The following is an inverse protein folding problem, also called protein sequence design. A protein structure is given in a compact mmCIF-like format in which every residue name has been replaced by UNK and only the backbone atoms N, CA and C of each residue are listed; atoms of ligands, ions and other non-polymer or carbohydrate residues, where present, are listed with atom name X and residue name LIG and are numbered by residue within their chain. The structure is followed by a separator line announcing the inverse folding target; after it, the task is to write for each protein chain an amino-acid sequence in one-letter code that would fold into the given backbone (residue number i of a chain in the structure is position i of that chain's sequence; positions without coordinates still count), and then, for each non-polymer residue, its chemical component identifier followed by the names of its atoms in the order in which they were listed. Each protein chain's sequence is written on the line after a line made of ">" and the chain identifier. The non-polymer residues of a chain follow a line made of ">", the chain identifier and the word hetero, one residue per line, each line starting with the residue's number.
data_IF_434942773534
#
_entry.id   IF_434942773534
#
_cell.length_a   1.000
_cell.length_b   1.000
_cell.length_c   1.000
_cell.angle_alpha   90.00
_cell.angle_beta   90.00
_cell.angle_gamma   90.00
#
_symmetry.space_group_name_H-M   'P 1'
#
loop_
_entity.id
_entity.type
_entity.pdbx_description
1 polymer ?
2 non-polymer ?
3 water ?
#
# COMPACT_ATOMS: atom_id res chain seq x y z
N UNK A 8 43.08 1.05 -1.04
CA UNK A 8 41.90 0.17 -1.28
C UNK A 8 40.69 0.69 -0.50
N UNK A 9 39.50 0.59 -1.10
CA UNK A 9 38.25 1.01 -0.44
C UNK A 9 37.31 -0.17 -0.17
N UNK A 10 37.04 -0.41 1.11
CA UNK A 10 36.11 -1.46 1.56
C UNK A 10 34.66 -1.10 1.21
N UNK A 11 33.86 -2.11 0.92
CA UNK A 11 32.43 -1.94 0.70
C UNK A 11 31.64 -3.16 1.20
N UNK A 12 30.43 -2.92 1.69
CA UNK A 12 29.61 -3.98 2.27
C UNK A 12 28.11 -3.74 2.02
N UNK A 13 27.38 -4.81 1.73
CA UNK A 13 25.95 -4.74 1.47
C UNK A 13 25.25 -5.74 2.36
N UNK A 14 24.30 -5.27 3.17
CA UNK A 14 23.48 -6.20 3.93
C UNK A 14 22.29 -6.62 3.09
N UNK A 15 22.31 -7.89 2.70
CA UNK A 15 21.34 -8.44 1.77
C UNK A 15 19.89 -8.29 2.26
N UNK A 16 19.69 -8.46 3.57
CA UNK A 16 18.35 -8.47 4.16
C UNK A 16 17.83 -7.11 4.67
N UNK A 17 18.70 -6.09 4.65
CA UNK A 17 18.39 -4.80 5.27
C UNK A 17 17.06 -4.22 4.89
N UNK A 18 16.75 -4.21 3.59
CA UNK A 18 15.49 -3.64 3.15
C UNK A 18 14.29 -4.39 3.73
N UNK A 19 14.35 -5.72 3.76
CA UNK A 19 13.26 -6.52 4.36
C UNK A 19 13.12 -6.20 5.85
N UNK A 20 14.24 -6.01 6.53
CA UNK A 20 14.22 -5.70 7.96
C UNK A 20 13.73 -4.28 8.27
N UNK A 21 14.25 -3.29 7.55
CA UNK A 21 13.80 -1.91 7.71
C UNK A 21 12.29 -1.77 7.47
N UNK A 22 11.77 -2.53 6.51
CA UNK A 22 10.32 -2.50 6.24
C UNK A 22 9.52 -3.10 7.37
N UNK A 23 10.05 -4.18 7.96
CA UNK A 23 9.46 -4.79 9.16
C UNK A 23 9.27 -3.76 10.25
N UNK A 24 10.32 -3.00 10.54
CA UNK A 24 10.24 -1.90 11.50
C UNK A 24 9.25 -0.82 11.07
N UNK A 25 9.27 -0.45 9.79
CA UNK A 25 8.36 0.58 9.28
C UNK A 25 6.92 0.15 9.44
N UNK A 26 6.67 -1.14 9.26
CA UNK A 26 5.34 -1.69 9.48
C UNK A 26 4.93 -1.65 10.97
N UNK A 27 5.86 -1.99 11.87
CA UNK A 27 5.63 -1.84 13.32
C UNK A 27 5.23 -0.42 13.65
N UNK A 28 5.97 0.53 13.08
CA UNK A 28 5.75 1.95 13.31
C UNK A 28 4.38 2.42 12.85
N UNK A 29 3.95 1.94 11.69
CA UNK A 29 2.62 2.25 11.18
C UNK A 29 1.55 1.66 12.11
N UNK A 30 1.76 0.41 12.52
CA UNK A 30 0.80 -0.27 13.41
C UNK A 30 0.72 0.38 14.79
N UNK A 31 1.84 0.92 15.26
CA UNK A 31 1.88 1.70 16.50
C UNK A 31 1.46 3.15 16.26
N UNK A 32 1.16 3.48 15.01
CA UNK A 32 0.79 4.84 14.60
C UNK A 32 1.85 5.87 14.98
N UNK A 33 3.10 5.50 14.74
CA UNK A 33 4.27 6.29 15.09
C UNK A 33 4.87 6.91 13.85
N UNK A 34 5.11 8.22 13.91
CA UNK A 34 5.78 8.96 12.84
C UNK A 34 4.90 9.15 11.60
N UNK A 35 3.63 8.77 11.69
CA UNK A 35 2.71 8.93 10.56
C UNK A 35 2.44 10.40 10.28
N UNK A 36 2.23 10.72 9.01
CA UNK A 36 2.03 12.11 8.57
C UNK A 36 0.95 12.19 7.51
N UNK A 37 0.18 11.11 7.38
CA UNK A 37 -0.99 11.08 6.52
C UNK A 37 -2.06 10.17 7.12
N UNK A 38 -3.31 10.54 6.92
CA UNK A 38 -4.46 9.75 7.31
C UNK A 38 -5.35 9.63 6.08
N UNK A 39 -5.49 8.42 5.55
CA UNK A 39 -6.35 8.21 4.40
C UNK A 39 -7.78 7.95 4.84
N UNK A 40 -8.68 8.90 4.55
CA UNK A 40 -10.11 8.72 4.78
C UNK A 40 -10.73 8.03 3.58
N UNK A 41 -11.11 6.77 3.74
CA UNK A 41 -11.76 6.05 2.66
C UNK A 41 -13.27 5.99 2.92
N UNK A 42 -14.00 6.89 2.28
CA UNK A 42 -15.45 6.88 2.26
C UNK A 42 -15.86 6.37 0.89
N UNK A 43 -16.74 5.38 0.87
CA UNK A 43 -17.09 4.72 -0.37
C UNK A 43 -18.48 4.09 -0.34
N UNK A 44 -19.49 4.83 -0.81
CA UNK A 44 -20.70 4.24 -1.39
C UNK A 44 -21.33 3.09 -0.56
N UNK A 45 -22.07 3.44 0.50
CA UNK A 45 -22.77 2.46 1.37
C UNK A 45 -21.90 1.69 2.38
N UNK A 46 -20.62 1.49 2.05
CA UNK A 46 -19.66 0.89 2.98
C UNK A 46 -19.26 1.90 4.06
N UNK A 47 -18.94 1.42 5.28
CA UNK A 47 -18.59 2.34 6.37
C UNK A 47 -17.25 3.05 6.13
N UNK A 48 -17.18 4.32 6.54
CA UNK A 48 -15.96 5.11 6.42
C UNK A 48 -14.83 4.48 7.23
N UNK A 49 -13.65 4.42 6.63
CA UNK A 49 -12.48 3.87 7.30
C UNK A 49 -11.35 4.88 7.22
N UNK A 50 -10.43 4.82 8.19
CA UNK A 50 -9.25 5.68 8.22
C UNK A 50 -7.99 4.84 8.32
N UNK A 51 -6.96 5.23 7.57
CA UNK A 51 -5.69 4.52 7.58
C UNK A 51 -4.54 5.50 7.73
N UNK A 52 -3.82 5.39 8.85
CA UNK A 52 -2.62 6.18 9.06
C UNK A 52 -1.44 5.47 8.43
N UNK A 53 -0.56 6.25 7.80
CA UNK A 53 0.58 5.72 7.07
C UNK A 53 1.66 6.78 6.99
N UNK A 54 2.76 6.45 6.32
CA UNK A 54 3.85 7.37 6.10
C UNK A 54 3.91 7.69 4.64
N UNK A 55 3.77 8.97 4.33
CA UNK A 55 3.81 9.45 2.94
C UNK A 55 4.95 8.85 2.11
N UNK A 56 6.16 8.82 2.67
CA UNK A 56 7.32 8.38 1.90
C UNK A 56 7.27 6.87 1.59
N UNK A 57 6.54 6.11 2.39
CA UNK A 57 6.39 4.68 2.17
C UNK A 57 5.33 4.42 1.11
N UNK A 58 4.22 5.12 1.20
CA UNK A 58 3.17 5.00 0.19
C UNK A 58 3.72 5.41 -1.18
N UNK A 59 4.42 6.54 -1.21
CA UNK A 59 5.05 7.07 -2.42
C UNK A 59 6.04 6.10 -3.07
N UNK A 60 6.73 5.31 -2.26
CA UNK A 60 7.73 4.38 -2.76
C UNK A 60 7.12 3.10 -3.33
N UNK A 61 5.81 2.91 -3.15
CA UNK A 61 5.13 1.75 -3.72
C UNK A 61 4.13 2.13 -4.83
N UNK A 62 3.68 3.38 -4.84
CA UNK A 62 2.68 3.86 -5.81
C UNK A 62 3.05 5.21 -6.46
N UNK A 63 3.18 5.23 -7.81
CA UNK A 63 3.37 6.49 -8.54
C UNK A 63 2.23 7.47 -8.30
N UNK A 64 1.02 6.94 -8.09
CA UNK A 64 -0.15 7.77 -7.79
C UNK A 64 0.01 8.47 -6.44
N UNK A 65 0.49 7.75 -5.42
CA UNK A 65 0.74 8.37 -4.11
C UNK A 65 1.94 9.31 -4.16
N UNK A 66 2.96 8.93 -4.91
CA UNK A 66 4.13 9.77 -5.09
C UNK A 66 3.68 11.12 -5.67
N UNK A 67 2.96 11.08 -6.79
CA UNK A 67 2.37 12.28 -7.41
C UNK A 67 1.58 13.12 -6.41
N UNK A 68 0.78 12.46 -5.58
CA UNK A 68 -0.06 13.12 -4.57
C UNK A 68 0.71 13.88 -3.48
N UNK A 69 1.90 13.42 -3.13
CA UNK A 69 2.60 13.99 -1.97
C UNK A 69 3.83 14.83 -2.29
N UNK A 70 4.37 14.68 -3.50
CA UNK A 70 5.57 15.42 -3.90
C UNK A 70 5.25 16.88 -4.19
N UNK A 78 0.46 16.68 9.62
CA UNK A 78 -0.47 15.56 9.45
C UNK A 78 -1.58 15.89 8.45
N UNK A 79 -1.45 15.36 7.23
CA UNK A 79 -2.43 15.58 6.16
C UNK A 79 -3.53 14.52 6.17
N UNK A 80 -4.77 14.95 5.99
CA UNK A 80 -5.91 14.04 5.86
C UNK A 80 -6.36 14.05 4.39
N UNK A 81 -6.34 12.88 3.76
CA UNK A 81 -6.68 12.78 2.35
C UNK A 81 -7.99 12.02 2.17
N UNK A 82 -8.95 12.63 1.47
CA UNK A 82 -10.21 11.95 1.16
C UNK A 82 -10.04 11.01 -0.03
N UNK A 83 -10.41 9.75 0.14
CA UNK A 83 -10.34 8.78 -0.95
C UNK A 83 -11.73 8.31 -1.35
N UNK A 84 -12.05 8.53 -2.62
CA UNK A 84 -13.31 8.12 -3.21
C UNK A 84 -13.01 6.98 -4.17
N UNK A 85 -14.04 6.23 -4.56
CA UNK A 85 -13.92 5.30 -5.68
C UNK A 85 -13.18 4.00 -5.45
N UNK A 86 -12.71 3.77 -4.23
CA UNK A 86 -12.08 2.50 -3.90
C UNK A 86 -12.61 2.01 -2.56
N UNK A 87 -12.79 0.70 -2.46
CA UNK A 87 -13.30 0.07 -1.25
C UNK A 87 -12.26 0.06 -0.15
N UNK A 88 -12.66 0.41 1.09
CA UNK A 88 -11.73 0.44 2.23
C UNK A 88 -10.93 -0.84 2.38
N UNK A 89 -11.59 -2.00 2.27
CA UNK A 89 -10.89 -3.27 2.43
C UNK A 89 -9.82 -3.46 1.35
N UNK A 90 -10.11 -2.97 0.14
CA UNK A 90 -9.15 -2.99 -0.96
C UNK A 90 -7.97 -2.06 -0.68
N UNK A 91 -8.26 -0.83 -0.25
CA UNK A 91 -7.22 0.10 0.16
C UNK A 91 -6.34 -0.51 1.26
N UNK A 92 -6.99 -1.06 2.28
CA UNK A 92 -6.30 -1.73 3.38
C UNK A 92 -5.25 -2.72 2.90
N UNK A 93 -5.61 -3.56 1.94
CA UNK A 93 -4.73 -4.59 1.37
C UNK A 93 -3.56 -4.03 0.56
N UNK A 94 -3.79 -2.87 -0.06
CA UNK A 94 -2.76 -2.20 -0.85
C UNK A 94 -1.73 -1.55 0.06
N UNK A 95 -2.20 -0.93 1.14
CA UNK A 95 -1.31 -0.40 2.16
C UNK A 95 -0.45 -1.50 2.80
N UNK A 96 -1.08 -2.61 3.18
CA UNK A 96 -0.35 -3.78 3.66
C UNK A 96 0.73 -4.18 2.68
N UNK A 97 0.39 -4.23 1.40
CA UNK A 97 1.39 -4.55 0.40
C UNK A 97 2.52 -3.54 0.39
N UNK A 98 2.19 -2.25 0.50
CA UNK A 98 3.22 -1.21 0.46
C UNK A 98 4.26 -1.45 1.56
N UNK A 99 3.79 -1.88 2.73
CA UNK A 99 4.64 -2.07 3.91
C UNK A 99 5.18 -3.47 4.09
N UNK A 100 4.60 -4.46 3.40
CA UNK A 100 5.00 -5.87 3.62
C UNK A 100 5.47 -6.63 2.38
N UNK A 101 5.32 -6.05 1.19
CA UNK A 101 5.72 -6.68 -0.08
C UNK A 101 4.92 -7.94 -0.39
N UNK A 102 3.76 -8.08 0.26
CA UNK A 102 2.90 -9.22 0.01
C UNK A 102 1.44 -8.85 0.19
N UNK A 103 0.56 -9.59 -0.49
CA UNK A 103 -0.86 -9.27 -0.52
C UNK A 103 -1.70 -10.53 -0.58
N UNK A 104 -2.83 -10.51 0.13
CA UNK A 104 -3.72 -11.66 0.20
C UNK A 104 -5.17 -11.22 0.06
N UNK A 105 -5.95 -12.02 -0.67
CA UNK A 105 -7.39 -11.81 -0.81
C UNK A 105 -8.06 -13.14 -1.14
N UNK A 106 -9.44 -13.18 -1.05
CA UNK A 106 -10.06 -14.53 -1.12
C UNK A 106 -10.55 -15.06 -2.46
N UNK A 107 -9.79 -14.81 -3.53
CA UNK A 107 -10.10 -15.37 -4.87
C UNK A 107 -11.38 -14.78 -5.50
N UNK A 108 -12.49 -14.83 -4.77
CA UNK A 108 -13.75 -14.22 -5.21
C UNK A 108 -13.70 -12.69 -5.21
N UNK A 109 -12.49 -12.14 -5.04
CA UNK A 109 -12.29 -10.70 -4.92
C UNK A 109 -10.97 -10.21 -5.52
N UNK A 110 -10.18 -11.10 -6.13
CA UNK A 110 -8.88 -10.70 -6.69
C UNK A 110 -9.01 -9.66 -7.81
N UNK A 111 -10.23 -9.54 -8.35
CA UNK A 111 -10.54 -8.55 -9.38
C UNK A 111 -10.72 -7.16 -8.78
N UNK A 112 -11.38 -7.09 -7.62
CA UNK A 112 -11.57 -5.84 -6.89
C UNK A 112 -10.26 -5.25 -6.47
N UNK A 113 -9.37 -6.13 -6.03
CA UNK A 113 -8.03 -5.75 -5.62
C UNK A 113 -7.29 -5.22 -6.86
N UNK A 114 -7.36 -5.97 -7.95
CA UNK A 114 -6.71 -5.59 -9.20
C UNK A 114 -7.11 -4.19 -9.61
N UNK A 115 -8.41 -3.90 -9.51
CA UNK A 115 -8.94 -2.57 -9.82
C UNK A 115 -8.37 -1.47 -8.95
N UNK A 116 -8.13 -1.79 -7.68
CA UNK A 116 -7.49 -0.85 -6.78
C UNK A 116 -6.04 -0.65 -7.17
N UNK A 117 -5.35 -1.76 -7.42
CA UNK A 117 -3.96 -1.75 -7.84
C UNK A 117 -3.75 -1.04 -9.18
N UNK A 118 -4.71 -1.19 -10.10
CA UNK A 118 -4.70 -0.45 -11.37
C UNK A 118 -4.82 1.03 -11.05
N UNK A 119 -5.79 1.34 -10.20
CA UNK A 119 -6.09 2.71 -9.80
C UNK A 119 -4.88 3.40 -9.16
N UNK A 120 -4.01 2.64 -8.52
CA UNK A 120 -2.87 3.23 -7.83
C UNK A 120 -1.51 2.95 -8.48
N UNK A 121 -1.56 2.33 -9.66
CA UNK A 121 -0.38 2.00 -10.47
C UNK A 121 0.65 1.11 -9.76
N UNK A 122 0.14 0.22 -8.91
CA UNK A 122 0.95 -0.81 -8.27
C UNK A 122 1.02 -1.99 -9.23
N UNK A 123 1.93 -1.85 -10.19
CA UNK A 123 1.99 -2.68 -11.38
C UNK A 123 2.25 -4.14 -11.08
N UNK A 124 3.03 -4.41 -10.04
CA UNK A 124 3.37 -5.79 -9.69
C UNK A 124 2.15 -6.54 -9.15
N UNK A 125 1.29 -5.83 -8.42
CA UNK A 125 0.05 -6.41 -7.94
C UNK A 125 -0.92 -6.61 -9.09
N UNK A 126 -1.01 -5.62 -9.99
CA UNK A 126 -1.87 -5.72 -11.17
C UNK A 126 -1.47 -6.94 -12.00
N UNK A 127 -0.20 -7.03 -12.35
CA UNK A 127 0.33 -8.15 -13.12
C UNK A 127 0.04 -9.50 -12.45
N UNK A 128 0.11 -9.53 -11.11
CA UNK A 128 -0.14 -10.75 -10.34
C UNK A 128 -1.60 -11.22 -10.44
N UNK A 129 -2.53 -10.32 -10.11
CA UNK A 129 -3.97 -10.62 -10.21
C UNK A 129 -4.38 -10.93 -11.63
N UNK A 130 -3.92 -10.11 -12.57
CA UNK A 130 -4.17 -10.32 -13.99
C UNK A 130 -3.73 -11.71 -14.44
N UNK A 131 -2.48 -12.07 -14.13
CA UNK A 131 -1.93 -13.38 -14.50
C UNK A 131 -2.70 -14.53 -13.86
N UNK A 132 -3.21 -14.30 -12.65
CA UNK A 132 -4.01 -15.30 -11.98
C UNK A 132 -5.43 -15.38 -12.55
N UNK A 133 -6.04 -14.22 -12.80
CA UNK A 133 -7.37 -14.16 -13.40
C UNK A 133 -7.44 -14.85 -14.76
N UNK A 134 -6.38 -14.71 -15.56
CA UNK A 134 -6.24 -15.47 -16.80
C UNK A 134 -6.07 -16.95 -16.39
N UNK A 135 -7.20 -17.65 -16.23
CA UNK A 135 -7.32 -18.98 -15.57
C UNK A 135 -8.50 -18.98 -14.60
X LIG B 1 -10.40 -10.87 0.29
X LIG B 1 -11.47 -10.16 -0.10
X LIG B 1 -11.40 -8.64 -0.01
X LIG B 1 -10.08 -8.14 -0.58
X LIG B 1 -12.60 -7.95 -0.69
X LIG B 1 -12.66 -6.43 -0.42
X LIG B 1 -13.57 -5.67 -1.39
X LIG B 1 -14.85 -6.46 -1.56
X LIG B 1 -16.18 -6.15 -2.15
X LIG B 1 -16.65 -4.88 -2.78
X LIG B 1 -17.93 -4.38 -2.51
X LIG B 1 -18.35 -3.20 -3.12
X LIG B 1 -17.48 -2.54 -3.99
X LIG B 1 -16.25 -3.04 -4.23
X LIG B 1 -15.83 -4.17 -3.65
X LIG B 1 -16.90 -7.28 -1.99
X LIG B 1 -18.30 -7.66 -2.36
X LIG B 1 -16.20 -8.33 -1.36
X LIG B 1 -14.97 -7.85 -1.11
X LIG B 1 -13.93 -8.69 -0.43
X LIG B 1 -14.32 -8.74 1.06
X LIG B 1 -13.82 -10.11 -1.02
X LIG B 1 -12.57 -10.82 -0.55
X LIG B 1 -12.57 -12.08 -0.61
X LIG B 1 -12.71 -13.23 -0.63
#
# INVERSE_FOLDING_TARGET
>A
GSHMASNRTFSYTLEDHTKQAFGIMNELRLSQQLCDVTLQVKYQDAPAAQFMAHKVVLASSSPVFKAMFTNGLREQGMEVVSIEGIHPKVMERLIEFAYTASISMGEKCVLHVMNGAVMYQIDSVVRACSDFLVQQLDPS
>B hetero
1 58E O16 C3 C4 C17 C5 C6 C7 C8 C13 C20 C25 C24 C23 N22 C21 N12 C19 N11 C9 C10 C18 C1 C2 C14 N15
#
